data_IF_555721924072
#
_entry.id   IF_555721924072
#
_cell.length_a   1.000
_cell.length_b   1.000
_cell.length_c   1.000
_cell.angle_alpha   90.00
_cell.angle_beta   90.00
_cell.angle_gamma   90.00
#
_symmetry.space_group_name_H-M   'P 1'
#
loop_
_entity.id
_entity.type
_entity.pdbx_description
1 polymer ?
#
# COMPACT_ATOMS: atom_id res chain seq x y z
N UNK A 1 15.40 -3.99 32.26
CA UNK A 1 16.08 -3.48 31.23
C UNK A 1 15.62 -3.19 29.82
N UNK A 2 15.30 -1.95 29.43
CA UNK A 2 14.97 -1.24 28.07
C UNK A 2 15.94 -1.50 26.82
N UNK A 3 16.25 -1.91 26.11
CA UNK A 3 17.20 -2.54 25.18
C UNK A 3 17.58 -1.21 24.25
N UNK A 4 16.71 -0.05 24.17
CA UNK A 4 16.87 0.50 22.50
C UNK A 4 16.79 0.35 21.07
N UNK A 5 16.98 -0.74 21.16
CA UNK A 5 17.04 -1.81 19.79
C UNK A 5 15.72 -1.26 18.89
N UNK A 6 15.77 -0.72 17.73
CA UNK A 6 14.89 -0.01 16.96
C UNK A 6 13.88 -1.29 16.63
N UNK A 7 12.56 -1.43 17.02
CA UNK A 7 11.89 -2.59 17.19
C UNK A 7 12.01 -3.03 15.23
N UNK A 8 12.32 -4.14 15.46
CA UNK A 8 12.14 -4.29 13.61
C UNK A 8 10.96 -5.09 13.87
N UNK A 9 9.45 -4.18 13.64
CA UNK A 9 8.68 -5.30 13.50
C UNK A 9 8.28 -5.94 12.70
N UNK A 10 8.30 -7.57 12.34
CA UNK A 10 8.00 -8.17 11.20
C UNK A 10 6.43 -7.58 10.97
N UNK A 11 6.37 -7.25 9.72
CA UNK A 11 4.63 -6.93 9.32
C UNK A 11 4.55 -8.28 8.19
N UNK A 12 3.48 -9.31 8.55
CA UNK A 12 3.09 -10.15 7.66
C UNK A 12 2.79 -9.81 6.20
N UNK A 13 3.34 -11.00 5.59
CA UNK A 13 3.48 -10.64 3.96
C UNK A 13 1.69 -10.93 3.85
N UNK A 14 0.59 -11.44 3.93
CA UNK A 14 -0.91 -11.19 3.83
C UNK A 14 -1.37 -9.62 4.18
N UNK A 15 -0.46 -8.88 5.09
CA UNK A 15 -0.84 -7.25 5.28
C UNK A 15 0.05 -6.64 4.26
N UNK A 16 1.54 -6.79 3.75
CA UNK A 16 2.71 -6.32 3.19
C UNK A 16 1.74 -6.26 1.74
N UNK A 17 1.31 -7.08 1.04
CA UNK A 17 1.27 -7.39 -0.39
C UNK A 17 -0.19 -6.53 -0.83
N UNK A 18 -1.00 -6.43 0.21
CA UNK A 18 -2.60 -5.53 -0.56
C UNK A 18 -1.55 -4.06 -0.79
N UNK A 19 -0.91 -3.56 0.47
CA UNK A 19 -0.33 -2.53 0.92
C UNK A 19 0.63 -2.45 -0.18
N UNK A 20 1.79 -3.05 -0.38
CA UNK A 20 2.07 -2.83 -1.92
C UNK A 20 1.89 -2.72 -3.40
N UNK A 21 0.82 -3.39 -3.12
CA UNK A 21 0.04 -3.65 -4.16
C UNK A 21 -0.26 -2.70 -4.94
N UNK A 22 -1.18 -2.09 -4.10
CA UNK A 22 -2.29 -0.57 -4.25
C UNK A 22 -1.13 0.39 -5.49
N UNK A 23 0.34 0.25 -5.00
CA UNK A 23 0.99 1.47 -5.85
C UNK A 23 0.93 1.26 -6.96
N UNK A 24 0.95 0.13 -7.68
CA UNK A 24 0.48 -0.66 -9.08
C UNK A 24 -0.30 0.84 -9.74
N UNK A 25 -1.08 1.43 -9.29
CA UNK A 25 -2.12 2.54 -9.37
C UNK A 25 -1.34 3.96 -10.03
N UNK A 26 0.25 3.64 -9.49
CA UNK A 26 1.15 4.99 -10.24
C UNK A 26 1.90 4.62 -11.44
N UNK A 27 2.00 3.60 -11.98
CA UNK A 27 2.84 2.99 -12.37
C UNK A 27 1.77 3.68 -14.54
N UNK A 28 2.52 4.15 -14.73
CA UNK A 28 2.09 4.61 -16.48
C UNK A 28 2.59 4.10 -17.13
N UNK A 29 2.49 3.88 -18.24
CA UNK A 29 3.29 3.96 -19.67
C UNK A 29 3.39 5.00 -20.35
N UNK A 30 4.96 5.57 -20.42
CA UNK A 30 5.47 6.30 -21.23
C UNK A 30 4.72 6.36 -22.75
N UNK A 31 4.08 7.51 -23.40
CA UNK A 31 3.75 7.11 -24.87
C UNK A 31 4.45 7.29 -25.70
N UNK A 32 5.80 7.84 -25.67
CA UNK A 32 6.75 8.50 -26.79
C UNK A 32 8.04 7.62 -26.69
N UNK A 33 8.15 6.66 -25.32
CA UNK A 33 8.58 5.75 -25.22
C UNK A 33 8.61 4.40 -25.35
N UNK A 34 7.49 4.14 -24.76
CA UNK A 34 6.95 3.12 -24.22
C UNK A 34 7.43 1.81 -23.30
N UNK A 35 8.30 3.02 -22.35
CA UNK A 35 8.71 2.71 -21.40
C UNK A 35 7.65 2.73 -20.09
N UNK A 36 7.79 2.14 -18.72
CA UNK A 36 6.62 2.18 -17.27
C UNK A 36 7.56 3.22 -17.16
N UNK A 37 7.05 4.36 -15.84
CA UNK A 37 7.33 5.26 -15.28
C UNK A 37 5.97 5.28 -14.26
N UNK A 38 7.02 5.96 -12.99
CA UNK A 38 5.92 6.56 -12.24
C UNK A 38 4.86 7.64 -12.34
N UNK A 39 3.64 7.92 -12.04
CA UNK A 39 2.46 9.14 -12.40
C UNK A 39 3.30 10.16 -10.74
N UNK A 40 4.18 9.09 -10.27
CA UNK A 40 4.21 10.42 -8.92
C UNK A 40 4.90 9.93 -7.88
N UNK A 41 6.13 9.62 -7.12
CA UNK A 41 7.02 9.40 -6.26
C UNK A 41 5.86 8.79 -5.27
N UNK A 42 6.14 7.35 -5.24
CA UNK A 42 5.44 6.18 -4.48
C UNK A 42 5.71 6.75 -3.24
N UNK A 43 7.27 7.09 -2.52
CA UNK A 43 8.00 7.45 -1.34
C UNK A 43 6.77 8.78 -0.87
N UNK A 44 6.59 9.65 -1.62
CA UNK A 44 5.84 10.96 -1.84
C UNK A 44 4.41 10.55 -1.02
N UNK A 45 3.56 9.76 -2.01
CA UNK A 45 1.93 8.89 -1.91
C UNK A 45 2.33 8.23 -0.51
N UNK A 46 2.98 7.53 -0.43
CA UNK A 46 2.94 6.83 1.18
C UNK A 46 3.04 8.34 2.48
N UNK A 47 4.35 8.60 1.90
CA UNK A 47 4.18 9.90 3.37
C UNK A 47 2.68 10.46 3.53
N UNK A 48 2.19 11.11 2.84
CA UNK A 48 0.52 11.59 2.38
C UNK A 48 -0.32 10.47 3.13
N UNK A 49 -0.25 9.36 2.13
CA UNK A 49 -1.77 8.58 2.55
C UNK A 49 -1.26 7.30 3.23
N UNK A 50 -0.54 6.59 3.81
CA UNK A 50 0.42 5.63 4.58
C UNK A 50 -0.59 5.53 5.95
N UNK A 51 -1.30 6.69 6.41
CA UNK A 51 -1.79 6.81 7.80
C UNK A 51 -3.37 6.11 7.05
N UNK A 52 -4.24 6.16 5.92
CA UNK A 52 -4.87 6.07 5.70
C UNK A 52 -5.09 4.34 4.99
N UNK A 53 -4.23 4.27 4.59
CA UNK A 53 -3.84 2.69 4.09
C UNK A 53 -3.64 1.80 5.16
N UNK A 54 -3.04 2.22 6.10
CA UNK A 54 -2.91 2.01 7.29
C UNK A 54 -4.68 1.54 8.03
N UNK A 55 -5.00 2.64 7.78
CA UNK A 55 -6.75 2.32 8.72
C UNK A 55 -7.27 1.74 8.29
N UNK A 56 -7.32 1.57 6.62
CA UNK A 56 -7.89 0.13 5.41
C UNK A 56 -7.80 -0.65 6.62
N UNK A 57 -6.48 -1.00 6.35
CA UNK A 57 -5.83 -2.29 6.89
C UNK A 57 -6.38 -2.83 8.44
N UNK A 58 -6.51 -1.90 9.24
CA UNK A 58 -6.64 -2.06 10.08
C UNK A 58 -8.39 -2.37 10.42
N UNK A 59 -9.18 -1.28 9.35
CA UNK A 59 -10.96 -1.72 9.36
C UNK A 59 -11.31 -2.98 9.59
N UNK A 60 -10.47 -3.55 8.61
CA UNK A 60 -11.22 -5.17 8.28
C UNK A 60 -11.10 -5.68 9.43
N UNK A 61 -10.55 -5.43 10.79
CA UNK A 61 -10.83 -6.12 11.90
C UNK A 61 -10.33 -7.70 11.96
N UNK A 62 -9.70 -8.42 11.07
CA UNK A 62 -9.33 -9.75 10.85
C UNK A 62 -8.08 -10.03 11.44
N UNK A 63 -8.11 -10.92 12.33
CA UNK A 63 -6.88 -11.23 13.17
C UNK A 63 -5.89 -12.06 12.34
N UNK A 64 -6.37 -12.81 11.47
CA UNK A 64 -5.03 -13.51 10.86
C UNK A 64 -4.97 -12.79 9.26
N UNK A 65 -3.57 -12.33 8.77
CA UNK A 65 -2.78 -11.76 8.01
C UNK A 65 -3.06 -12.96 6.39
N UNK A 66 -3.16 -13.57 6.87
CA UNK A 66 -3.26 -14.65 5.43
C UNK A 66 -5.28 -14.47 4.81
N UNK A 67 -6.37 -14.06 5.73
CA UNK A 67 -7.55 -13.52 5.72
C UNK A 67 -7.45 -12.94 4.67
N UNK A 68 -6.77 -11.52 5.23
CA UNK A 68 -6.36 -9.78 4.72
C UNK A 68 -5.85 -9.76 3.32
N UNK A 69 -4.52 -10.81 3.39
CA UNK A 69 -4.15 -11.34 2.46
C UNK A 69 -5.23 -11.47 0.63
N UNK A 70 -6.34 -12.36 0.95
CA UNK A 70 -6.77 -12.96 0.53
C UNK A 70 -8.05 -11.73 0.23
N UNK A 71 -8.50 -11.04 1.21
CA UNK A 71 -9.42 -10.21 0.34
C UNK A 71 -10.12 -9.57 -0.34
N UNK A 72 -10.61 -9.61 -1.26
CA UNK A 72 -11.22 -8.48 -2.60
C UNK A 72 -11.58 -7.28 -2.13
N UNK A 73 -11.92 -7.18 -1.43
CA UNK A 73 -12.45 -5.73 -0.92
C UNK A 73 -11.50 -5.14 -0.55
N UNK A 74 -10.54 -5.74 0.61
CA UNK A 74 -9.01 -5.08 1.18
C UNK A 74 -8.19 -4.24 -0.24
N UNK A 75 -7.71 -5.08 -0.88
CA UNK A 75 -7.15 -5.14 -2.35
C UNK A 75 -7.87 -3.89 -3.33
N UNK A 76 -8.84 -4.11 -3.15
CA UNK A 76 -10.01 -3.18 -4.05
C UNK A 76 -9.97 -1.42 -3.61
N UNK A 77 -9.88 -1.51 -2.41
CA UNK A 77 -10.47 -0.28 -1.51
C UNK A 77 -8.75 0.19 -1.41
N UNK A 78 -7.44 -0.10 -1.22
CA UNK A 78 -6.27 0.00 -0.83
C UNK A 78 -5.79 0.92 -2.21
N UNK A 79 -5.98 -0.31 -3.28
CA UNK A 79 -5.76 0.42 -5.05
C UNK A 79 -6.92 1.93 -5.17
N UNK A 80 -7.72 1.96 -4.85
CA UNK A 80 -8.78 2.83 -5.13
C UNK A 80 -8.21 4.26 -4.38
N UNK A 81 -7.50 4.10 -3.27
CA UNK A 81 -6.76 5.30 -2.75
C UNK A 81 -5.89 5.93 -3.44
N UNK A 82 -4.55 4.95 -3.13
CA UNK A 82 -3.99 5.35 -4.38
C UNK A 82 -4.23 5.62 -6.01
N UNK A 83 -5.20 5.60 -6.65
CA UNK A 83 -5.35 5.57 -7.93
C UNK A 83 -6.24 6.93 -7.39
N UNK A 84 -7.13 7.24 -6.56
CA UNK A 84 -7.80 8.55 -5.86
C UNK A 84 -6.65 10.15 -6.43
N UNK A 85 -5.53 9.22 -5.65
CA UNK A 85 -4.62 10.59 -4.85
C UNK A 85 -3.43 10.66 -6.18
N UNK A 86 -3.71 9.69 -7.95
CA UNK A 86 -3.11 10.03 -8.94
C UNK A 86 -4.18 10.99 -9.34
N UNK A 87 -4.96 11.35 -9.38
CA UNK A 87 -5.84 12.52 -10.04
C UNK A 87 -5.69 13.72 -9.78
N UNK A 88 -5.57 13.91 -8.28
CA UNK A 88 -5.43 15.25 -8.12
C UNK A 88 -4.15 15.19 -7.98
#
# INVERSE_FOLDING_TARGET
MFYQAGLKYLVPKGILYPVVGAFRALVEVDPGTGIYRWKKDPFMVWNDLGERIAGIVWDEKEENPEYIGKSKNVWSNLFKEVLLYTLV
#
